data_IF_433827217278
#
_entry.id   IF_433827217278
#
_cell.length_a   1.000
_cell.length_b   1.000
_cell.length_c   1.000
_cell.angle_alpha   90.00
_cell.angle_beta   90.00
_cell.angle_gamma   90.00
#
_symmetry.space_group_name_H-M   'P 1'
#
loop_
_entity.id
_entity.type
_entity.pdbx_description
1 polymer ?
#
# COMPACT_ATOMS: atom_id res chain seq x y z
N UNK A 1 -29.54 39.74 -14.79
CA UNK A 1 -28.22 40.07 -14.54
C UNK A 1 -27.88 38.96 -13.39
N UNK A 2 -27.43 38.09 -13.05
CA UNK A 2 -26.70 37.37 -12.13
C UNK A 2 -25.90 36.16 -12.59
N UNK A 3 -24.66 35.87 -12.49
CA UNK A 3 -23.47 35.13 -12.92
C UNK A 3 -23.43 33.64 -12.55
N UNK A 4 -23.20 32.73 -13.28
CA UNK A 4 -22.48 31.44 -12.79
C UNK A 4 -22.73 30.84 -11.34
N UNK A 5 -22.90 29.58 -11.45
CA UNK A 5 -21.94 28.42 -11.15
C UNK A 5 -22.07 27.25 -11.70
N UNK A 6 -21.51 26.90 -12.48
CA UNK A 6 -21.22 25.57 -13.60
C UNK A 6 -20.49 24.41 -12.70
N UNK A 7 -21.39 24.20 -11.80
CA UNK A 7 -20.93 22.54 -11.15
C UNK A 7 -20.30 21.74 -12.14
N UNK A 8 -19.34 21.11 -13.15
CA UNK A 8 -19.16 20.36 -13.67
C UNK A 8 -18.52 19.76 -12.75
N UNK A 9 -19.21 18.53 -11.64
CA UNK A 9 -18.67 17.11 -11.41
C UNK A 9 -17.95 16.67 -12.49
N UNK A 10 -16.77 16.63 -12.53
CA UNK A 10 -16.25 15.62 -13.56
C UNK A 10 -16.61 14.04 -12.82
N UNK A 11 -17.85 13.78 -13.63
CA UNK A 11 -18.13 12.54 -13.40
C UNK A 11 -17.31 11.25 -14.05
N UNK A 12 -16.36 11.15 -13.35
CA UNK A 12 -15.33 10.13 -14.15
C UNK A 12 -15.74 9.38 -14.93
N UNK A 13 -15.44 9.40 -16.75
CA UNK A 13 -15.94 8.49 -17.18
C UNK A 13 -16.09 7.10 -16.93
N UNK A 14 -17.26 6.67 -17.46
CA UNK A 14 -17.41 5.09 -17.02
C UNK A 14 -17.10 4.41 -18.15
N UNK A 15 -16.37 3.26 -17.87
CA UNK A 15 -15.68 2.52 -18.85
C UNK A 15 -17.34 1.20 -18.67
N UNK A 16 -17.53 0.99 -20.00
CA UNK A 16 -18.50 0.12 -20.21
C UNK A 16 -19.24 -0.97 -19.31
N UNK A 17 -18.43 -1.42 -18.26
CA UNK A 17 -18.20 -2.55 -17.06
C UNK A 17 -18.34 -2.58 -16.15
N UNK A 18 -19.01 -0.77 -15.71
CA UNK A 18 -19.27 -0.37 -14.22
C UNK A 18 -18.26 -0.10 -13.14
N UNK A 19 -17.03 -0.66 -13.30
CA UNK A 19 -16.05 -0.91 -12.50
C UNK A 19 -15.09 0.33 -12.63
N UNK A 20 -15.27 1.13 -11.23
CA UNK A 20 -14.36 2.24 -10.59
C UNK A 20 -13.09 1.65 -11.24
N UNK A 21 -12.19 1.74 -12.03
CA UNK A 21 -10.72 1.62 -12.17
C UNK A 21 -9.68 2.94 -11.44
N UNK A 22 -9.45 2.56 -10.09
CA UNK A 22 -8.46 3.61 -9.94
C UNK A 22 -7.43 3.59 -10.73
N UNK A 23 -6.89 5.55 -10.43
CA UNK A 23 -6.30 5.81 -11.29
C UNK A 23 -5.30 5.54 -10.69
N UNK A 24 -3.45 4.72 -11.01
CA UNK A 24 -2.63 4.48 -10.28
C UNK A 24 -2.30 5.91 -9.99
N UNK A 25 -1.57 5.72 -8.78
CA UNK A 25 -0.66 6.70 -8.27
C UNK A 25 0.79 6.79 -9.07
N UNK A 26 1.12 7.97 -8.63
CA UNK A 26 2.96 8.38 -9.51
C UNK A 26 3.28 7.32 -9.13
N UNK A 27 4.28 6.85 -10.33
CA UNK A 27 5.25 6.06 -10.35
C UNK A 27 4.60 4.46 -9.68
N UNK A 28 2.96 3.81 -9.83
CA UNK A 28 2.94 2.45 -9.42
C UNK A 28 3.11 1.95 -10.00
N UNK A 29 2.83 2.11 -11.64
CA UNK A 29 2.96 1.27 -13.44
C UNK A 29 4.61 0.73 -13.11
N UNK A 30 5.06 1.79 -12.73
CA UNK A 30 6.44 1.52 -12.51
C UNK A 30 7.35 0.37 -11.81
N UNK A 31 6.65 0.86 -10.87
CA UNK A 31 7.03 0.10 -9.50
C UNK A 31 5.73 -1.19 -9.56
N UNK A 32 5.24 -1.61 -10.16
CA UNK A 32 4.32 -2.59 -10.55
C UNK A 32 5.48 -4.31 -10.30
N UNK A 33 6.54 -4.52 -10.68
CA UNK A 33 7.02 -5.66 -10.57
C UNK A 33 7.30 -6.09 -9.34
N UNK A 34 7.62 -5.35 -8.16
CA UNK A 34 7.60 -5.41 -6.59
C UNK A 34 6.12 -5.28 -6.11
N UNK A 35 5.21 -4.97 -6.71
CA UNK A 35 3.57 -4.65 -5.78
C UNK A 35 2.71 -6.25 -6.23
N UNK A 36 2.43 -6.84 -4.95
CA UNK A 36 2.02 -7.63 -4.69
C UNK A 36 -0.31 -7.26 -4.63
N UNK A 37 -1.03 -6.84 -5.03
CA UNK A 37 -2.52 -6.99 -4.71
C UNK A 37 -3.05 -7.52 -4.10
N UNK A 38 -4.11 -7.14 -3.08
CA UNK A 38 -4.70 -8.19 -2.55
C UNK A 38 -3.80 -9.38 -1.19
N UNK A 39 -4.28 -10.42 -1.33
CA UNK A 39 -3.74 -11.36 -0.38
C UNK A 39 -2.85 -12.29 -1.32
N UNK A 40 -1.67 -12.20 -1.19
CA UNK A 40 -0.71 -13.04 -2.03
C UNK A 40 -0.59 -14.61 -1.29
N UNK A 41 -0.21 -15.59 -1.64
CA UNK A 41 -0.14 -17.39 -0.85
C UNK A 41 1.64 -16.91 -0.49
N UNK A 42 1.65 -16.60 0.78
CA UNK A 42 3.01 -16.30 1.07
C UNK A 42 3.44 -17.17 1.83
N UNK A 43 2.17 -18.26 2.52
CA UNK A 43 3.29 -19.43 2.97
C UNK A 43 3.38 -20.43 2.07
N UNK A 44 2.90 -20.56 0.63
CA UNK A 44 2.58 -21.28 -0.39
C UNK A 44 3.74 -20.81 -1.76
N UNK A 45 3.23 -20.81 -2.86
CA UNK A 45 3.69 -20.47 -3.78
C UNK A 45 4.88 -19.60 -3.93
N UNK A 46 4.42 -18.14 -3.18
CA UNK A 46 5.45 -17.40 -3.59
C UNK A 46 6.19 -16.67 -1.98
N UNK A 47 6.11 -18.16 -1.53
CA UNK A 47 7.05 -17.80 -0.25
C UNK A 47 8.72 -17.20 -0.51
N UNK A 48 9.17 -17.15 -1.75
CA UNK A 48 10.29 -16.97 -2.36
C UNK A 48 10.90 -15.86 -2.53
N UNK A 49 9.34 -15.09 -2.64
CA UNK A 49 9.39 -13.36 -2.92
C UNK A 49 9.32 -12.69 -1.54
N UNK A 50 9.32 -13.46 -0.27
CA UNK A 50 8.89 -12.38 0.85
C UNK A 50 10.43 -12.75 1.78
N UNK A 51 10.91 -14.15 1.24
CA UNK A 51 11.48 -14.18 2.67
C UNK A 51 12.97 -13.86 2.77
N UNK A 52 13.59 -13.13 3.52
CA UNK A 52 14.47 -12.23 4.16
C UNK A 52 14.31 -11.05 3.32
N UNK A 53 13.27 -10.43 3.15
CA UNK A 53 13.14 -8.99 2.24
C UNK A 53 12.75 -7.84 3.20
N UNK A 54 12.07 -6.70 3.29
CA UNK A 54 12.05 -5.76 3.67
C UNK A 54 10.31 -5.65 3.01
N UNK A 55 9.47 -5.85 3.78
CA UNK A 55 7.92 -6.14 3.18
C UNK A 55 7.35 -4.79 3.62
N UNK A 56 6.68 -4.04 3.15
CA UNK A 56 5.96 -3.16 3.48
C UNK A 56 4.27 -4.09 3.25
N UNK A 57 3.37 -3.35 3.73
CA UNK A 57 1.78 -3.38 3.59
C UNK A 57 0.75 -2.70 3.84
N UNK A 58 0.62 -2.32 2.89
CA UNK A 58 -0.05 -1.04 2.22
C UNK A 58 -1.39 -0.85 2.57
N UNK A 59 -2.31 -0.31 3.40
CA UNK A 59 -3.96 -0.22 3.88
C UNK A 59 -4.24 -0.63 5.10
N UNK A 60 -5.71 -0.58 4.82
CA UNK A 60 -6.14 -0.22 6.54
C UNK A 60 -5.97 -1.71 7.31
N UNK A 61 -5.57 -1.55 8.68
CA UNK A 61 -4.90 -2.75 9.36
C UNK A 61 -6.06 -4.17 9.45
N UNK A 62 -7.21 -3.78 9.56
CA UNK A 62 -8.38 -4.67 9.27
C UNK A 62 -8.15 -5.51 7.80
N UNK A 63 -8.26 -4.78 6.92
CA UNK A 63 -8.12 -5.68 5.37
C UNK A 63 -6.70 -6.23 5.41
N UNK A 64 -5.60 -5.62 5.95
CA UNK A 64 -3.89 -6.71 5.81
C UNK A 64 -3.99 -7.57 6.85
N UNK A 65 -4.61 -7.71 8.32
CA UNK A 65 -4.07 -7.96 9.00
C UNK A 65 -4.17 -9.76 8.80
N UNK A 66 -4.84 -10.80 8.10
CA UNK A 66 -4.50 -11.66 7.15
C UNK A 66 -3.41 -11.65 6.93
N UNK A 67 -2.69 -11.09 5.77
CA UNK A 67 -1.49 -10.42 5.31
C UNK A 67 -0.48 -10.76 6.22
N UNK A 68 -0.15 -9.83 7.35
CA UNK A 68 0.51 -9.57 8.45
C UNK A 68 0.63 -10.97 9.19
N UNK A 69 -0.14 -11.60 9.23
CA UNK A 69 -0.26 -12.96 10.19
C UNK A 69 0.67 -13.59 9.48
N UNK A 70 0.42 -14.22 8.22
CA UNK A 70 1.30 -14.69 7.24
C UNK A 70 2.65 -14.46 7.45
N UNK A 71 2.89 -13.42 7.31
CA UNK A 71 4.13 -12.33 7.13
C UNK A 71 5.04 -12.69 8.43
N UNK A 72 4.18 -12.93 9.74
CA UNK A 72 4.72 -12.42 10.86
C UNK A 72 5.14 -14.36 10.92
N UNK A 73 4.29 -14.80 10.90
CA UNK A 73 4.59 -16.57 10.56
C UNK A 73 5.98 -16.73 10.01
N UNK A 74 6.27 -15.99 8.51
CA UNK A 74 7.12 -16.19 7.86
C UNK A 74 8.62 -15.28 8.27
N UNK A 75 8.50 -14.34 9.63
CA UNK A 75 9.19 -13.62 9.43
C UNK A 75 10.30 -14.84 10.78
N UNK A 76 9.53 -15.29 11.41
CA UNK A 76 9.43 -16.12 12.48
C UNK A 76 10.82 -17.21 12.24
N UNK A 77 10.04 -17.93 11.11
CA UNK A 77 11.24 -18.85 10.66
C UNK A 77 12.23 -18.32 9.73
N UNK A 78 12.10 -17.32 9.03
CA UNK A 78 13.20 -16.64 8.15
C UNK A 78 13.91 -15.42 8.72
N UNK A 79 14.82 -15.50 9.67
CA UNK A 79 15.80 -14.04 9.53
C UNK A 79 16.21 -13.31 9.16
N UNK A 80 15.56 -12.08 9.13
CA UNK A 80 16.00 -11.00 8.01
C UNK A 80 14.78 -10.51 7.08
N UNK A 81 13.75 -11.04 7.54
CA UNK A 81 12.18 -10.61 6.57
C UNK A 81 12.05 -9.93 7.90
N UNK A 82 11.36 -8.63 7.23
CA UNK A 82 10.85 -7.46 8.07
C UNK A 82 9.71 -7.05 7.70
N UNK A 83 8.91 -6.56 8.68
CA UNK A 83 7.33 -6.10 7.98
C UNK A 83 7.00 -4.97 8.31
N UNK A 84 6.80 -3.96 7.72
CA UNK A 84 6.19 -2.53 7.78
C UNK A 84 4.49 -2.75 7.70
N UNK A 85 3.86 -2.57 8.46
CA UNK A 85 2.24 -1.67 8.15
C UNK A 85 2.81 -0.50 7.51
N UNK A 86 1.82 0.01 6.63
CA UNK A 86 1.36 1.27 6.37
C UNK A 86 0.15 1.61 6.45
N UNK A 87 -0.47 2.80 7.05
CA UNK A 87 -1.74 3.15 6.98
C UNK A 87 -2.14 4.06 7.00
N UNK A 88 -3.06 4.81 6.19
CA UNK A 88 -3.15 6.08 6.17
C UNK A 88 -4.41 6.61 7.57
N UNK A 89 -4.78 5.36 8.52
CA UNK A 89 -5.46 6.05 9.57
C UNK A 89 -4.43 6.64 10.74
N UNK A 90 -4.64 7.65 10.96
CA UNK A 90 -4.45 8.47 11.91
C UNK A 90 -5.33 7.68 13.16
N UNK A 91 -4.30 7.11 14.27
CA UNK A 91 -4.81 6.60 15.59
C UNK A 91 -4.49 7.91 16.49
N UNK A 92 -5.76 8.26 17.07
CA UNK A 92 -4.79 8.97 18.30
C UNK A 92 -4.62 8.38 19.39
N UNK A 93 -3.66 8.52 19.50
CA UNK A 93 -3.08 7.71 20.75
C UNK A 93 -2.59 6.52 20.94
N UNK A 94 -1.24 6.03 20.22
CA UNK A 94 -0.03 5.17 20.87
C UNK A 94 1.41 5.75 20.08
N UNK A 95 2.07 5.29 20.89
CA UNK A 95 3.42 5.13 19.57
C UNK A 95 3.19 3.92 18.84
N UNK A 96 3.26 4.07 17.88
CA UNK A 96 3.28 3.31 16.56
C UNK A 96 4.25 1.78 17.25
N UNK A 97 3.67 0.82 16.98
CA UNK A 97 4.58 -0.32 17.13
C UNK A 97 5.84 -0.70 16.34
N UNK A 98 6.88 -1.26 17.04
CA UNK A 98 7.98 -1.65 15.69
C UNK A 98 7.47 -1.76 14.52
N UNK A 99 7.95 -1.56 13.30
CA UNK A 99 7.25 -2.18 11.76
C UNK A 99 5.82 -1.29 11.67
N UNK A 100 5.62 -0.40 12.32
CA UNK A 100 4.54 0.19 11.96
C UNK A 100 4.45 2.02 11.69
N UNK A 101 3.49 2.32 10.27
CA UNK A 101 3.67 3.68 10.27
C UNK A 101 2.89 3.99 10.00
N UNK A 102 1.87 4.86 10.85
CA UNK A 102 0.41 5.54 10.78
C UNK A 102 0.67 6.61 10.16
N UNK A 103 -0.75 6.98 10.06
CA UNK A 103 -1.42 8.39 9.53
C UNK A 103 -0.36 8.96 7.88
N UNK A 104 0.20 7.69 6.72
CA UNK A 104 0.61 7.68 5.99
C UNK A 104 0.12 7.24 4.65
N UNK A 105 -0.09 8.39 3.88
CA UNK A 105 -1.12 8.30 2.76
C UNK A 105 0.04 8.07 1.84
N UNK A 106 0.21 7.29 1.13
CA UNK A 106 1.22 7.25 -0.12
C UNK A 106 0.67 7.69 -1.27
N UNK A 107 1.43 8.85 -1.67
CA UNK A 107 1.46 9.01 -2.60
C UNK A 107 1.94 9.34 -3.89
N UNK A 108 3.40 8.58 -3.80
CA UNK A 108 4.01 8.19 -4.86
C UNK A 108 4.93 7.08 -4.84
N UNK A 109 5.44 5.91 -5.33
CA UNK A 109 5.86 4.64 -5.88
C UNK A 109 7.63 5.08 -6.31
N UNK A 110 8.64 4.87 -6.05
CA UNK A 110 9.42 5.13 -6.93
C UNK A 110 11.03 3.87 -6.86
N UNK A 111 10.71 3.41 -7.30
CA UNK A 111 11.66 2.37 -7.78
C UNK A 111 13.10 2.78 -7.45
N UNK A 112 13.99 2.37 -6.69
CA UNK A 112 15.72 2.58 -6.55
C UNK A 112 15.98 1.08 -6.99
N UNK A 113 17.59 1.25 -6.79
CA UNK A 113 18.26 0.12 -7.06
C UNK A 113 18.27 -0.77 -5.84
N UNK A 114 18.02 -0.60 -4.60
CA UNK A 114 17.73 -0.75 -3.73
C UNK A 114 16.33 -1.12 -3.15
N UNK A 115 15.23 -1.12 -4.27
CA UNK A 115 14.43 -1.65 -3.99
C UNK A 115 12.79 -0.03 -4.13
N UNK A 116 11.93 -0.14 -3.55
CA UNK A 116 11.02 1.20 -3.80
C UNK A 116 10.29 1.82 -2.73
N UNK A 117 10.84 3.29 -2.51
CA UNK A 117 10.69 3.87 -1.71
C UNK A 117 9.41 4.44 -2.07
N UNK A 118 8.75 4.93 -0.76
CA UNK A 118 7.15 5.28 -1.05
C UNK A 118 7.49 6.70 -0.56
N UNK A 119 6.83 8.42 -1.08
CA UNK A 119 6.84 9.49 -0.90
C UNK A 119 5.04 8.94 -0.17
N UNK A 120 4.98 9.96 0.93
CA UNK A 120 3.35 10.09 1.62
C UNK A 120 2.94 11.57 0.87
N UNK A 121 1.66 11.97 1.21
CA UNK A 121 1.07 12.87 0.60
C UNK A 121 1.92 14.17 1.53
N UNK A 122 2.25 14.23 2.63
CA UNK A 122 3.05 14.58 3.71
C UNK A 122 4.61 15.34 3.13
N UNK A 123 5.06 14.87 2.08
CA UNK A 123 6.08 14.77 1.75
C UNK A 123 7.53 13.81 2.48
N UNK A 124 6.92 12.93 3.37
CA UNK A 124 7.64 12.22 3.92
C UNK A 124 8.03 11.05 3.47
N UNK A 125 9.29 10.31 3.28
CA UNK A 125 9.66 9.50 2.64
C UNK A 125 9.85 8.17 3.35
N UNK A 126 9.70 6.76 2.89
CA UNK A 126 9.74 5.76 3.68
C UNK A 126 10.32 4.53 2.91
N UNK A 127 11.38 3.69 3.29
CA UNK A 127 11.34 2.73 2.55
C UNK A 127 13.43 2.72 2.58
N UNK A 128 14.07 2.04 1.48
CA UNK A 128 13.91 1.03 0.31
C UNK A 128 12.73 0.01 1.03
N UNK A 129 11.76 -1.19 0.03
CA UNK A 129 11.37 -1.99 0.38
C UNK A 129 11.35 -2.95 -0.79
N UNK A 130 11.91 -4.12 -0.45
CA UNK A 130 11.84 -5.34 -1.42
C UNK A 130 10.33 -5.72 -2.27
N UNK A 131 9.59 -5.43 -0.92
CA UNK A 131 8.25 -5.95 -1.78
C UNK A 131 7.07 -5.48 -1.32
N UNK A 132 6.01 -4.64 -2.02
CA UNK A 132 5.17 -4.42 -1.43
C UNK A 132 3.42 -4.99 -1.41
N UNK A 133 2.89 -5.19 -0.37
CA UNK A 133 1.66 -5.78 -0.46
C UNK A 133 0.49 -4.73 -0.40
N UNK A 134 -0.13 -4.53 -1.43
CA UNK A 134 -1.18 -3.35 -1.24
C UNK A 134 -2.33 -3.99 -1.03
N UNK A 135 -2.51 -4.08 0.03
CA UNK A 135 -4.14 -4.71 0.64
C UNK A 135 -5.72 -3.53 0.27
N UNK A 136 -6.40 -4.51 0.06
CA UNK A 136 -7.49 -3.66 -0.64
C UNK A 136 -7.85 -2.50 -0.08
N UNK A 137 -7.18 -1.36 -1.34
CA UNK A 137 -8.32 0.29 -0.79
C UNK A 137 -10.12 0.19 -1.38
N UNK A 138 -10.51 -1.13 -0.99
CA UNK A 138 -11.71 -0.37 -1.46
C UNK A 138 -12.27 0.78 -0.60
N UNK A 139 -12.33 2.03 -1.54
CA UNK A 139 -13.11 2.74 -1.26
C UNK A 139 -14.56 2.44 -0.03
N UNK A 140 -14.48 2.63 0.77
CA UNK A 140 -15.06 2.28 1.55
C UNK A 140 -16.44 3.37 1.16
N UNK A 141 -17.53 2.94 1.18
CA UNK A 141 -19.08 3.55 -0.06
C UNK A 141 -19.27 5.46 0.56
#
# INVERSE_FOLDING_TARGET
MTMTLDHTVDLGSHDPAGTRTRRPRLGERQAQAWIDYGRPDIAGSRFRHYKRRRVAVIGPEHAVRPVLRDLDELARQKPGTTVTLITPERRDAATPAAGRVVGFRVHGFYPTEGGVMLEGDDGRWIGPFDRLIVGDLHDAP
#
